data_IF_771185953214
#
_entry.id   IF_771185953214
#
_cell.length_a   1.000
_cell.length_b   1.000
_cell.length_c   1.000
_cell.angle_alpha   90.00
_cell.angle_beta   90.00
_cell.angle_gamma   90.00
#
_symmetry.space_group_name_H-M   'P 1'
#
loop_
_entity.id
_entity.type
_entity.pdbx_description
1 polymer ?
#
# COMPACT_ATOMS: atom_id res chain seq x y z
N UNK A 1 -17.28 -38.46 -5.77
CA UNK A 1 -17.40 -37.06 -5.66
C UNK A 1 -16.79 -36.41 -4.06
N UNK A 2 -15.47 -35.81 -5.09
CA UNK A 2 -14.36 -34.65 -4.74
C UNK A 2 -15.02 -33.47 -5.26
N UNK A 3 -15.28 -32.19 -4.36
CA UNK A 3 -15.20 -31.05 -4.85
C UNK A 3 -14.17 -30.64 -5.13
N UNK A 4 -13.58 -30.62 -6.59
CA UNK A 4 -12.77 -29.80 -6.80
C UNK A 4 -13.39 -28.11 -6.78
N UNK A 5 -13.83 -27.54 -6.05
CA UNK A 5 -13.29 -25.95 -5.62
C UNK A 5 -11.96 -25.60 -6.29
N UNK A 6 -11.49 -25.32 -7.13
CA UNK A 6 -10.39 -24.90 -7.73
C UNK A 6 -11.02 -22.99 -7.11
N UNK A 7 -9.70 -22.87 -6.14
CA UNK A 7 -9.19 -21.59 -5.93
C UNK A 7 -8.68 -21.00 -7.01
N UNK A 8 -9.32 -20.67 -8.20
CA UNK A 8 -8.66 -19.60 -8.38
C UNK A 8 -8.98 -18.37 -8.84
N UNK A 9 -7.65 -17.65 -7.70
CA UNK A 9 -7.60 -16.49 -7.21
C UNK A 9 -7.43 -15.94 -8.87
N UNK A 10 -8.82 -15.04 -9.01
CA UNK A 10 -9.03 -14.66 -10.12
C UNK A 10 -8.04 -13.66 -11.09
N UNK A 11 -7.97 -13.78 -11.74
CA UNK A 11 -7.02 -12.85 -12.74
C UNK A 11 -6.61 -10.90 -12.68
N UNK A 12 -7.30 -11.10 -11.73
CA UNK A 12 -6.82 -9.71 -11.09
C UNK A 12 -6.20 -9.54 -9.80
N UNK A 13 -6.19 -10.78 -9.39
CA UNK A 13 -5.07 -10.96 -7.77
C UNK A 13 -3.20 -10.89 -8.78
N UNK A 14 -3.16 -11.80 -9.72
CA UNK A 14 -1.92 -11.80 -10.33
C UNK A 14 -1.96 -10.30 -11.43
N UNK A 15 -2.63 -9.65 -11.69
CA UNK A 15 -2.60 -8.63 -12.20
C UNK A 15 -2.04 -6.78 -11.07
N UNK A 16 -2.82 -7.18 -9.90
CA UNK A 16 -2.53 -6.53 -8.67
C UNK A 16 -1.38 -6.72 -8.51
N UNK A 17 -0.36 -8.08 -8.09
CA UNK A 17 0.41 -8.45 -7.88
C UNK A 17 1.79 -7.92 -8.88
N UNK A 18 1.59 -8.18 -9.87
CA UNK A 18 2.61 -7.68 -11.11
C UNK A 18 2.57 -5.94 -11.11
N UNK A 19 1.64 -5.52 -10.70
CA UNK A 19 1.63 -3.98 -10.84
C UNK A 19 2.27 -3.84 -9.80
N UNK A 20 2.05 -4.05 -8.09
CA UNK A 20 2.42 -3.82 -7.68
C UNK A 20 4.31 -4.07 -7.28
N UNK A 21 4.65 -5.18 -7.92
CA UNK A 21 5.97 -5.52 -8.36
C UNK A 21 6.90 -4.10 -8.96
N UNK A 22 6.32 -3.95 -10.16
CA UNK A 22 6.47 -2.95 -11.08
C UNK A 22 6.77 -1.70 -10.08
N UNK A 23 5.69 -1.43 -9.67
CA UNK A 23 6.05 0.10 -9.14
C UNK A 23 6.57 0.20 -7.66
N UNK A 24 6.80 -0.94 -7.38
CA UNK A 24 8.23 -0.85 -6.61
C UNK A 24 9.44 -0.87 -6.93
N UNK A 25 9.71 -1.45 -7.84
CA UNK A 25 11.05 -1.54 -8.88
C UNK A 25 11.11 0.00 -9.42
N UNK A 26 10.32 1.13 -9.89
CA UNK A 26 10.12 2.26 -10.95
C UNK A 26 9.92 3.20 -9.59
N UNK A 27 9.42 3.00 -8.16
CA UNK A 27 9.38 3.82 -7.28
C UNK A 27 10.02 3.82 -6.00
N UNK A 28 10.34 2.55 -5.62
CA UNK A 28 10.57 2.25 -4.37
C UNK A 28 12.40 2.48 -4.14
N UNK A 29 13.13 2.67 -5.04
CA UNK A 29 14.31 3.53 -4.41
C UNK A 29 13.88 5.15 -4.70
N UNK A 30 12.82 5.70 -4.05
CA UNK A 30 12.73 7.14 -3.36
C UNK A 30 12.89 7.23 -2.41
N UNK A 31 13.59 8.09 -1.69
CA UNK A 31 13.67 8.48 -0.42
C UNK A 31 12.36 8.50 0.27
N UNK A 32 11.97 7.39 1.40
CA UNK A 32 10.99 7.08 2.11
C UNK A 32 10.29 8.99 2.21
N UNK A 33 8.85 8.41 2.28
CA UNK A 33 8.41 9.83 2.60
C UNK A 33 7.59 10.32 3.89
N UNK A 34 7.69 11.85 4.59
CA UNK A 34 7.58 12.35 5.57
C UNK A 34 5.99 12.37 5.92
N UNK A 35 5.06 12.06 6.32
CA UNK A 35 3.78 12.44 6.11
C UNK A 35 3.07 12.95 7.53
N UNK A 36 2.68 14.34 7.71
CA UNK A 36 2.29 14.73 9.04
C UNK A 36 0.58 15.16 8.42
N UNK A 37 -0.19 14.62 9.43
CA UNK A 37 -1.86 14.41 9.32
C UNK A 37 -2.07 15.87 10.79
N UNK A 38 -2.30 17.07 9.76
CA UNK A 38 -3.02 17.99 10.76
C UNK A 38 -4.09 18.64 10.57
N UNK A 39 -4.75 18.77 11.78
CA UNK A 39 -6.24 19.32 11.58
C UNK A 39 -5.99 21.15 10.93
N UNK A 40 -6.78 20.65 9.70
CA UNK A 40 -7.08 22.39 9.51
C UNK A 40 -8.18 22.89 10.23
N UNK A 41 -8.73 22.72 10.74
CA UNK A 41 -8.95 24.06 11.49
C UNK A 41 -8.60 24.91 12.77
N UNK A 42 -7.75 24.10 13.26
CA UNK A 42 -7.04 23.88 14.67
C UNK A 42 -5.53 23.81 14.25
N UNK A 43 -4.94 23.65 13.26
CA UNK A 43 -3.81 23.53 13.05
C UNK A 43 -2.61 22.45 13.51
N UNK A 44 -3.48 21.65 14.67
CA UNK A 44 -3.27 20.58 15.61
C UNK A 44 -2.52 19.32 14.94
N UNK A 45 -1.03 18.92 15.03
CA UNK A 45 -0.85 17.49 14.67
C UNK A 45 -1.37 16.35 15.19
N UNK A 46 -2.28 15.62 14.58
CA UNK A 46 -2.98 14.71 14.55
C UNK A 46 -1.73 13.58 14.82
N UNK A 47 -1.44 13.24 13.73
CA UNK A 47 -0.11 11.70 13.48
C UNK A 47 0.90 12.26 12.47
N UNK A 48 2.06 11.93 12.69
CA UNK A 48 2.81 11.69 11.88
C UNK A 48 3.61 10.80 11.65
N UNK A 49 4.25 10.47 9.96
CA UNK A 49 4.97 9.04 9.44
C UNK A 49 6.18 9.40 8.89
N UNK A 50 7.52 8.42 9.01
CA UNK A 50 7.36 7.55 10.27
C UNK A 50 7.05 8.52 11.67
N UNK A 51 6.90 7.40 12.47
CA UNK A 51 6.79 7.84 13.86
C UNK A 51 8.12 8.31 14.35
N UNK A 52 8.15 9.63 14.78
CA UNK A 52 9.02 10.30 15.21
C UNK A 52 9.33 9.74 16.57
N UNK A 53 10.91 8.83 16.51
CA UNK A 53 11.22 8.21 17.40
C UNK A 53 12.26 9.21 18.62
#
# INVERSE_FOLDING_TARGET
MADRCSTAGGKEEGTARDKFRRWIGEYGSMPGARLTLTDEETGDVLAAWPDQR
#
